data_IF_366952205075
#
_entry.id   IF_366952205075
#
_cell.length_a   1.000
_cell.length_b   1.000
_cell.length_c   1.000
_cell.angle_alpha   90.00
_cell.angle_beta   90.00
_cell.angle_gamma   90.00
#
_symmetry.space_group_name_H-M   'P 1'
#
loop_
_entity.id
_entity.type
_entity.pdbx_description
1 polymer ?
#
# COMPACT_ATOMS: atom_id res chain seq x y z
N UNK A 1 -16.70 -8.02 -33.74
CA UNK A 1 -15.75 -7.34 -33.38
C UNK A 1 -16.19 -6.09 -32.77
N UNK A 2 -16.36 -6.18 -31.40
CA UNK A 2 -16.77 -5.26 -30.34
C UNK A 2 -15.00 -4.36 -29.71
N UNK A 3 -14.88 -3.38 -29.95
CA UNK A 3 -14.17 -2.50 -29.57
C UNK A 3 -13.88 -2.61 -27.61
N UNK A 4 -13.13 -3.39 -26.84
CA UNK A 4 -13.59 -3.50 -25.17
C UNK A 4 -12.24 -2.33 -24.90
N UNK A 5 -12.08 -1.14 -25.16
CA UNK A 5 -11.17 0.59 -24.49
C UNK A 5 -12.41 0.67 -24.02
N UNK A 6 -12.58 -0.17 -22.46
CA UNK A 6 -13.64 0.11 -21.52
C UNK A 6 -12.86 0.62 -20.22
N UNK A 7 -12.45 1.72 -19.77
CA UNK A 7 -12.16 2.14 -19.05
C UNK A 7 -12.93 1.51 -17.63
N UNK A 8 -13.19 0.28 -16.83
CA UNK A 8 -13.31 -0.15 -15.84
C UNK A 8 -13.46 1.05 -14.58
N UNK A 9 -13.94 2.21 -14.23
CA UNK A 9 -13.84 2.87 -12.64
C UNK A 9 -14.14 1.89 -11.27
N UNK A 10 -13.38 1.07 -11.15
CA UNK A 10 -13.54 -0.34 -10.25
C UNK A 10 -13.68 0.39 -8.55
N UNK A 11 -13.30 1.57 -8.43
CA UNK A 11 -13.25 2.41 -7.23
C UNK A 11 -13.33 3.44 -6.88
N UNK A 12 -14.46 3.90 -6.19
CA UNK A 12 -14.52 5.73 -5.49
C UNK A 12 -13.15 5.93 -5.03
N UNK A 13 -12.10 6.19 -4.92
CA UNK A 13 -11.12 6.77 -3.95
C UNK A 13 -11.14 8.34 -3.99
N UNK A 14 -10.86 8.64 -2.63
CA UNK A 14 -10.77 9.75 -2.28
C UNK A 14 -8.79 10.13 -2.60
N UNK A 15 -8.48 11.40 -3.57
CA UNK A 15 -7.74 11.88 -3.66
C UNK A 15 -7.25 12.79 -2.91
N UNK A 16 -5.68 12.69 -2.68
CA UNK A 16 -5.21 13.75 -1.88
C UNK A 16 -4.29 14.09 -2.10
N UNK A 17 -3.91 15.40 -2.31
CA UNK A 17 -2.74 16.22 -2.78
C UNK A 17 -2.38 16.86 -2.04
N UNK A 18 -0.78 16.91 -1.93
CA UNK A 18 0.11 17.66 -1.15
C UNK A 18 1.52 17.79 -1.64
N UNK A 19 2.51 19.25 -1.07
CA UNK A 19 3.65 19.27 -1.45
C UNK A 19 4.53 17.92 -0.52
N UNK A 20 5.72 17.46 -0.95
CA UNK A 20 6.25 16.45 -0.54
C UNK A 20 7.14 17.28 0.75
N UNK A 21 7.68 18.64 0.75
CA UNK A 21 8.66 19.10 1.31
C UNK A 21 7.52 20.64 2.09
N UNK A 22 5.95 20.41 2.18
CA UNK A 22 5.71 21.60 2.42
C UNK A 22 5.80 22.57 2.28
N UNK A 23 6.23 23.35 0.96
CA UNK A 23 6.57 24.47 0.65
C UNK A 23 5.61 24.80 -0.43
N UNK A 24 5.04 24.21 -0.83
CA UNK A 24 3.47 25.13 -1.83
C UNK A 24 2.45 24.52 -1.57
N UNK A 25 2.03 24.74 -0.18
CA UNK A 25 0.56 24.39 -0.20
C UNK A 25 -0.37 25.57 -0.61
N UNK A 26 -0.42 26.29 -1.17
CA UNK A 26 -1.28 26.94 -2.28
C UNK A 26 -1.82 26.78 -3.49
N UNK A 27 -0.17 25.85 -4.04
CA UNK A 27 -0.43 24.93 -5.35
C UNK A 27 -1.21 23.88 -5.16
N UNK A 28 -0.87 23.14 -4.17
CA UNK A 28 -1.61 21.46 -3.75
C UNK A 28 -2.94 22.22 -3.46
N UNK A 29 -3.53 23.24 -3.31
CA UNK A 29 -4.87 23.55 -2.99
C UNK A 29 -5.74 24.04 -4.01
N UNK A 30 -4.84 24.68 -5.36
CA UNK A 30 -5.75 25.29 -6.62
C UNK A 30 -5.50 23.76 -7.27
N UNK A 31 -4.30 22.85 -7.09
CA UNK A 31 -4.62 21.35 -7.43
C UNK A 31 -6.05 20.83 -7.35
N UNK A 32 -6.13 20.16 -6.24
CA UNK A 32 -7.45 20.02 -5.53
C UNK A 32 -8.58 20.30 -5.82
N UNK A 33 -8.56 21.57 -6.24
CA UNK A 33 -9.35 22.18 -6.58
C UNK A 33 -10.09 22.29 -7.99
N UNK A 34 -9.17 22.02 -9.07
CA UNK A 34 -9.09 21.86 -10.45
C UNK A 34 -9.64 20.28 -10.45
N UNK A 35 -8.89 19.43 -9.42
CA UNK A 35 -9.24 18.00 -9.71
C UNK A 35 -10.71 17.80 -9.71
N UNK A 36 -11.30 18.83 -8.50
CA UNK A 36 -12.42 18.62 -8.08
C UNK A 36 -13.39 19.03 -8.87
N UNK A 37 -13.55 20.43 -9.50
CA UNK A 37 -14.16 21.05 -10.35
C UNK A 37 -14.37 19.71 -11.55
N UNK A 38 -13.00 19.02 -11.91
CA UNK A 38 -13.46 18.26 -13.12
C UNK A 38 -13.68 16.67 -12.79
N UNK A 39 -14.66 16.24 -11.81
CA UNK A 39 -15.31 15.32 -11.35
C UNK A 39 -14.66 14.51 -10.46
N UNK A 40 -12.99 14.54 -9.74
CA UNK A 40 -12.41 13.72 -9.02
C UNK A 40 -12.10 14.70 -7.81
N UNK A 41 -13.20 13.66 -6.88
CA UNK A 41 -12.77 13.90 -5.24
C UNK A 41 -11.79 14.38 -4.61
N UNK A 42 -11.49 15.41 -4.72
CA UNK A 42 -9.25 15.82 -4.01
C UNK A 42 -9.37 16.72 -2.55
N UNK A 43 -8.76 16.60 -2.26
CA UNK A 43 -8.40 17.39 -1.11
C UNK A 43 -6.64 17.86 -0.77
N UNK A 44 -6.79 18.87 -0.58
CA UNK A 44 -5.09 19.20 -0.29
C UNK A 44 -4.55 18.75 1.06
N UNK A 45 -4.05 18.78 1.29
CA UNK A 45 -3.31 17.94 2.82
C UNK A 45 -1.92 18.65 2.98
N UNK A 46 -1.74 19.23 4.61
CA UNK A 46 -0.43 20.00 4.65
C UNK A 46 0.64 18.64 4.59
N UNK A 47 0.27 17.87 5.52
CA UNK A 47 1.58 16.44 5.63
C UNK A 47 0.70 15.08 4.67
N UNK A 48 1.41 15.18 3.07
CA UNK A 48 1.11 14.37 2.21
C UNK A 48 2.42 12.96 2.81
N UNK A 49 3.19 13.71 3.30
CA UNK A 49 4.31 12.18 3.84
C UNK A 49 3.47 11.76 4.49
N UNK A 50 2.62 12.02 5.37
CA UNK A 50 1.97 10.73 6.97
C UNK A 50 0.91 9.98 5.86
N UNK A 51 0.04 10.28 4.51
CA UNK A 51 -0.55 9.55 3.74
C UNK A 51 -0.04 8.68 2.71
N UNK A 52 1.25 9.26 2.29
CA UNK A 52 1.96 8.17 1.80
C UNK A 52 2.33 7.15 2.27
N UNK A 53 3.13 7.38 3.41
CA UNK A 53 3.43 6.61 4.88
C UNK A 53 2.19 5.40 5.35
N UNK A 54 1.44 6.51 5.57
CA UNK A 54 0.06 5.05 5.64
C UNK A 54 -0.14 4.29 4.56
N UNK A 55 0.00 4.76 3.28
CA UNK A 55 -0.59 3.86 2.20
C UNK A 55 0.38 2.39 2.09
N UNK A 56 1.65 2.82 2.11
CA UNK A 56 3.04 2.04 2.16
C UNK A 56 2.57 0.66 3.35
N UNK A 57 1.92 1.49 4.36
CA UNK A 57 2.12 0.23 5.42
C UNK A 57 1.09 -0.50 5.19
N UNK A 58 0.02 -0.43 4.58
CA UNK A 58 -0.92 -1.02 4.21
C UNK A 58 -0.91 -1.99 3.10
N UNK A 59 -0.22 -1.22 2.07
CA UNK A 59 -0.08 -2.02 0.68
C UNK A 59 1.27 -2.65 1.09
N UNK A 60 2.21 -2.31 1.63
CA UNK A 60 2.85 -3.36 2.28
C UNK A 60 2.85 -4.52 2.27
N UNK A 61 1.64 -4.47 3.61
CA UNK A 61 1.27 -5.70 4.33
C UNK A 61 0.40 -6.96 3.30
N UNK A 62 -0.40 -6.33 2.75
CA UNK A 62 -1.80 -6.88 2.02
C UNK A 62 -1.18 -7.40 0.51
N UNK A 63 -0.36 -6.33 -0.43
CA UNK A 63 -0.44 -6.51 -2.27
C UNK A 63 0.99 -7.61 -2.14
N UNK A 64 2.01 -8.23 -1.66
CA UNK A 64 3.19 -9.39 -1.60
C UNK A 64 1.89 -10.40 -1.27
N UNK A 65 1.77 -10.44 -0.22
CA UNK A 65 0.90 -11.67 0.39
C UNK A 65 -0.34 -12.38 -0.68
N UNK A 66 -0.99 -11.32 -1.56
CA UNK A 66 -2.17 -11.40 -2.12
C UNK A 66 -1.53 -11.96 -3.19
N UNK A 67 -0.21 -11.44 -4.38
CA UNK A 67 0.80 -11.66 -5.02
C UNK A 67 0.91 -13.51 -5.19
N UNK A 68 1.99 -13.51 -3.91
CA UNK A 68 1.79 -15.10 -3.96
C UNK A 68 1.25 -16.18 -3.59
N UNK A 69 0.10 -15.89 -3.19
CA UNK A 69 -0.95 -16.80 -3.08
C UNK A 69 -1.99 -17.10 -4.18
N UNK A 70 -1.90 -15.64 -5.30
CA UNK A 70 -3.04 -15.92 -5.82
C UNK A 70 -4.39 -15.76 -6.08
N UNK A 71 -4.60 -15.07 -4.26
CA UNK A 71 -5.81 -15.20 -3.91
C UNK A 71 -6.45 -13.70 -4.23
N UNK A 72 -7.39 -13.68 -3.20
CA UNK A 72 -8.26 -12.01 -3.18
C UNK A 72 -7.90 -11.63 -2.04
N UNK A 73 -8.19 -10.56 -1.40
CA UNK A 73 -7.68 -9.38 -0.36
C UNK A 73 -8.01 -10.09 0.94
N UNK A 74 -9.41 -10.69 0.69
CA UNK A 74 -10.45 -11.26 2.27
C UNK A 74 -9.85 -12.37 2.59
N UNK A 75 -9.88 -13.24 1.43
CA UNK A 75 -9.28 -14.85 1.64
C UNK A 75 -7.23 -14.45 3.21
N UNK A 76 -6.48 -13.73 2.93
CA UNK A 76 -5.91 -13.22 3.98
C UNK A 76 -6.49 -13.35 5.20
N UNK A 77 -7.51 -13.40 5.88
CA UNK A 77 -7.83 -13.86 6.87
C UNK A 77 -8.01 -15.26 7.48
N UNK A 78 -7.47 -15.76 5.77
CA UNK A 78 -7.36 -17.70 6.52
C UNK A 78 -6.49 -17.77 7.22
N UNK A 79 -6.29 -18.95 8.63
CA UNK A 79 -5.07 -19.25 8.99
C UNK A 79 -3.40 -19.66 8.46
N UNK A 80 -4.01 -19.85 6.89
CA UNK A 80 -2.44 -20.17 6.50
C UNK A 80 -1.92 -18.69 5.98
N UNK A 81 -2.80 -17.56 6.19
CA UNK A 81 -1.72 -16.48 5.64
C UNK A 81 -1.97 -15.27 7.09
N UNK A 82 -2.64 -15.40 7.99
CA UNK A 82 -3.36 -14.68 8.98
C UNK A 82 -1.85 -14.63 10.01
N UNK A 83 -1.11 -14.89 10.30
CA UNK A 83 -0.29 -15.20 11.11
C UNK A 83 1.18 -14.61 10.39
N UNK A 84 1.32 -14.02 9.12
CA UNK A 84 2.38 -13.92 8.16
C UNK A 84 2.14 -12.01 7.94
N UNK A 85 0.59 -12.28 8.05
CA UNK A 85 0.27 -10.83 7.78
C UNK A 85 0.23 -9.95 9.10
N UNK A 86 0.43 -10.69 10.13
CA UNK A 86 0.15 -10.13 11.71
C UNK A 86 2.08 -9.77 11.63
N UNK A 87 2.93 -10.76 11.64
CA UNK A 87 3.99 -10.57 11.29
C UNK A 87 4.85 -9.12 10.69
N UNK A 88 4.53 -9.07 9.79
CA UNK A 88 4.77 -7.71 8.87
C UNK A 88 4.16 -6.75 9.19
N UNK A 89 2.59 -6.73 10.26
CA UNK A 89 2.24 -5.59 10.64
C UNK A 89 3.05 -5.17 11.70
N UNK A 90 3.74 -6.04 12.77
CA UNK A 90 4.64 -5.66 13.59
C UNK A 90 5.75 -5.31 13.04
N UNK A 91 6.52 -5.67 11.90
CA UNK A 91 7.68 -4.92 11.69
C UNK A 91 7.58 -2.92 10.92
N UNK A 92 6.35 -3.08 9.93
CA UNK A 92 6.20 -2.36 9.88
C UNK A 92 5.44 -1.21 10.82
N UNK A 93 4.80 -1.24 12.27
CA UNK A 93 4.36 -0.59 13.02
C UNK A 93 5.25 0.09 13.58
N UNK A 94 6.45 -0.87 14.29
CA UNK A 94 8.05 0.04 14.17
C UNK A 94 8.57 0.79 13.75
N UNK A 95 8.50 0.36 12.24
CA UNK A 95 8.88 1.51 10.68
C UNK A 95 8.04 2.90 11.18
N UNK A 96 6.81 3.00 11.08
CA UNK A 96 6.11 3.83 11.23
C UNK A 96 6.06 4.70 12.42
N UNK A 97 6.14 4.03 13.50
CA UNK A 97 6.27 4.96 14.98
C UNK A 97 8.19 5.80 14.49
N UNK A 98 8.92 5.07 14.09
CA UNK A 98 10.41 5.26 14.10
C UNK A 98 10.53 6.66 12.76
N UNK A 99 9.05 6.64 11.91
CA UNK A 99 9.40 7.85 11.04
C UNK A 99 7.98 8.97 11.26
N UNK A 100 7.65 8.81 12.93
CA UNK A 100 6.72 9.55 12.90
C UNK A 100 5.42 9.18 12.42
N UNK A 101 5.29 8.63 11.82
CA UNK A 101 3.74 8.19 11.04
C UNK A 101 2.52 7.63 12.38
N UNK A 102 1.74 8.39 12.07
CA UNK A 102 0.59 7.88 13.00
C UNK A 102 -0.63 6.83 11.71
N UNK A 103 -0.85 5.83 12.67
CA UNK A 103 -1.96 5.31 11.76
C UNK A 103 -3.49 6.70 11.86
N UNK A 104 -3.89 6.60 10.85
CA UNK A 104 -5.17 6.88 10.64
C UNK A 104 -6.11 7.09 11.72
N UNK A 105 -6.66 6.31 12.27
CA UNK A 105 -7.62 6.37 13.21
C UNK A 105 -6.93 5.55 14.12
N UNK A 106 -7.20 5.58 15.33
CA UNK A 106 -6.82 4.99 16.73
C UNK A 106 -5.82 5.70 17.41
N UNK A 107 -5.03 4.46 18.50
CA UNK A 107 -3.96 5.24 19.44
C UNK A 107 -2.47 4.89 18.39
N UNK A 108 -1.43 5.23 18.93
CA UNK A 108 -0.06 4.78 18.78
C UNK A 108 0.13 2.98 18.97
N UNK A 109 0.73 2.58 17.77
CA UNK A 109 0.80 1.16 17.97
C UNK A 109 0.47 0.26 16.98
N UNK A 110 1.18 -1.03 17.14
CA UNK A 110 0.74 -2.01 16.38
C UNK A 110 -0.90 -1.99 16.37
N UNK A 111 -1.56 -2.83 17.04
CA UNK A 111 -2.56 -2.77 17.00
C UNK A 111 -3.47 -2.30 16.19
N UNK A 112 -3.53 -1.18 15.84
CA UNK A 112 -4.11 0.15 15.46
C UNK A 112 -3.81 -0.15 13.76
N UNK A 113 -2.70 0.03 13.21
CA UNK A 113 -1.65 -0.97 12.20
C UNK A 113 -2.52 -1.82 12.19
N UNK A 114 -2.80 -2.85 12.56
CA UNK A 114 -3.80 -3.88 12.46
C UNK A 114 -4.74 -4.10 11.80
N UNK A 115 -5.44 -3.57 12.97
CA UNK A 115 -7.14 -3.24 12.65
C UNK A 115 -6.96 -2.31 11.51
N UNK A 116 -6.42 -1.74 11.20
CA UNK A 116 -6.49 -0.72 9.55
C UNK A 116 -6.28 -1.90 8.67
N UNK A 117 -5.01 -2.52 8.75
CA UNK A 117 -4.92 -3.88 7.42
C UNK A 117 -5.72 -4.68 7.10
N UNK A 118 -6.57 -5.21 8.60
CA UNK A 118 -8.07 -6.10 8.42
C UNK A 118 -9.01 -5.07 8.24
N UNK A 119 -9.52 -3.95 8.61
CA UNK A 119 -10.72 -2.85 8.19
C UNK A 119 -9.87 -2.83 6.43
N UNK A 120 -8.69 -2.80 5.58
CA UNK A 120 -8.89 -2.57 4.39
C UNK A 120 -9.56 -3.76 3.88
N UNK A 121 -8.31 -5.25 4.47
CA UNK A 121 -9.19 -6.27 3.86
C UNK A 121 -10.62 -7.05 3.91
N UNK A 122 -10.92 -6.26 5.01
CA UNK A 122 -12.41 -7.00 5.00
C UNK A 122 -13.10 -5.65 4.02
N UNK A 123 -12.51 -4.58 3.66
CA UNK A 123 -13.68 -3.26 2.97
C UNK A 123 -13.39 -4.07 1.63
N UNK A 124 -12.29 -4.83 1.27
CA UNK A 124 -11.87 -4.70 -0.26
C UNK A 124 -11.80 -6.04 -0.69
N UNK A 125 -12.59 -7.46 0.42
CA UNK A 125 -12.52 -8.34 0.06
C UNK A 125 -12.58 -9.21 -1.16
N UNK A 126 -13.09 -8.79 -1.76
CA UNK A 126 -13.23 -8.98 -3.37
C UNK A 126 -12.40 -8.90 -4.40
N UNK A 127 -11.35 -7.76 -4.05
CA UNK A 127 -11.05 -7.21 -5.30
C UNK A 127 -9.42 -8.19 -4.96
N UNK A 128 -9.06 -8.34 -5.80
CA UNK A 128 -7.27 -8.30 -6.49
C UNK A 128 -6.59 -7.91 -6.03
N UNK A 129 -5.42 -7.69 -5.15
CA UNK A 129 -4.93 -6.22 -5.42
C UNK A 129 -3.46 -5.93 -6.59
N UNK A 130 -3.26 -4.72 -7.11
CA UNK A 130 -2.77 -4.67 -8.06
C UNK A 130 -1.28 -5.15 -8.18
N UNK A 131 -0.73 -5.47 -7.42
CA UNK A 131 0.27 -6.50 -7.32
C UNK A 131 0.43 -7.57 -8.16
N UNK A 132 -1.13 -8.65 -7.61
CA UNK A 132 -1.34 -9.83 -7.96
C UNK A 132 -1.90 -9.73 -9.73
N UNK A 133 -2.35 -8.65 -10.06
CA UNK A 133 -2.92 -8.48 -11.43
C UNK A 133 -1.84 -8.04 -12.25
N UNK A 134 -0.27 -7.41 -11.76
CA UNK A 134 0.59 -7.15 -12.33
C UNK A 134 0.95 -8.42 -12.54
N UNK A 135 1.15 -9.23 -11.70
CA UNK A 135 2.01 -10.63 -11.70
C UNK A 135 1.28 -11.30 -12.65
N UNK A 136 -0.03 -11.47 -12.93
CA UNK A 136 -0.93 -12.18 -13.53
C UNK A 136 -1.04 -12.07 -15.17
N UNK A 137 -0.49 -10.22 -15.31
CA UNK A 137 -0.32 -9.86 -16.24
C UNK A 137 1.05 -9.85 -16.84
N UNK A 138 1.81 -10.57 -16.18
CA UNK A 138 3.66 -10.70 -16.82
C UNK A 138 4.19 -9.48 -16.60
N UNK A 139 3.59 -8.32 -15.63
CA UNK A 139 4.43 -7.28 -15.47
C UNK A 139 5.07 -7.06 -14.29
N UNK A 140 6.20 -5.57 -14.47
CA UNK A 140 7.00 -5.44 -13.30
C UNK A 140 6.01 -4.94 -12.65
N UNK A 141 5.87 -5.33 -11.36
CA UNK A 141 5.23 -4.73 -10.23
C UNK A 141 5.48 -3.58 -9.42
N UNK A 142 4.77 -2.98 -8.51
CA UNK A 142 5.29 -1.35 -7.80
C UNK A 142 5.87 -1.90 -6.58
N UNK A 143 6.54 -3.06 -6.73
CA UNK A 143 7.63 -4.25 -5.41
C UNK A 143 8.00 -3.10 -4.83
N UNK A 144 9.20 -2.12 -6.03
CA UNK A 144 10.56 -1.33 -5.25
C UNK A 144 9.93 0.03 -4.59
N UNK A 145 8.79 0.33 -5.48
CA UNK A 145 8.22 1.96 -4.99
C UNK A 145 7.35 1.26 -3.61
N UNK A 146 7.15 -0.07 -3.09
CA UNK A 146 6.20 -0.02 -1.89
C UNK A 146 7.14 -0.74 -0.79
N UNK A 147 8.15 -1.07 -1.24
CA UNK A 147 8.82 -1.87 -0.18
C UNK A 147 10.19 -1.77 0.22
N UNK A 148 10.92 -0.97 -0.65
CA UNK A 148 12.38 0.00 -0.79
C UNK A 148 12.37 0.58 0.63
N UNK A 149 11.27 2.06 0.85
CA UNK A 149 11.24 3.09 1.23
C UNK A 149 11.11 2.34 2.95
N UNK A 150 10.16 1.01 2.82
CA UNK A 150 10.19 0.45 4.48
C UNK A 150 11.74 0.14 4.79
N UNK A 151 12.02 -0.75 3.90
CA UNK A 151 13.71 -1.55 4.11
C UNK A 151 14.57 -0.65 4.13
N UNK A 152 14.57 0.19 3.83
CA UNK A 152 16.02 1.47 3.72
C UNK A 152 15.54 2.51 5.36
N UNK A 153 14.46 2.70 5.40
CA UNK A 153 13.86 2.73 7.06
C UNK A 153 14.01 2.28 7.85
N UNK A 154 13.81 0.80 7.98
CA UNK A 154 14.14 -0.33 9.06
C UNK A 154 15.64 -0.20 8.72
N UNK A 155 16.67 -0.02 8.16
CA UNK A 155 17.74 -0.16 8.65
C UNK A 155 18.47 1.52 8.87
N UNK A 156 18.29 2.69 8.51
CA UNK A 156 18.28 3.88 8.93
C UNK A 156 18.08 3.61 10.62
N UNK A 157 17.08 3.03 10.97
CA UNK A 157 16.13 2.93 11.97
C UNK A 157 17.39 1.60 12.97
N UNK A 158 18.05 0.91 12.98
CA UNK A 158 18.35 -0.48 13.15
C UNK A 158 17.24 -1.27 13.82
N UNK A 159 16.01 -0.85 12.90
CA UNK A 159 14.90 -2.09 13.40
C UNK A 159 15.07 -3.23 12.01
N UNK A 160 14.46 -4.81 12.87
CA UNK A 160 14.37 -5.52 11.66
C UNK A 160 13.41 -5.17 10.81
N UNK A 161 13.54 -6.49 9.81
CA UNK A 161 12.66 -6.11 8.68
C UNK A 161 12.40 -7.33 7.83
N UNK A 162 12.84 -8.28 9.06
CA UNK A 162 13.49 -9.92 8.19
C UNK A 162 12.13 -10.76 7.34
N UNK A 163 10.66 -9.97 7.73
CA UNK A 163 9.77 -10.81 6.87
C UNK A 163 9.27 -9.96 5.68
N UNK A 164 9.09 -8.37 5.92
CA UNK A 164 9.41 -7.64 4.67
C UNK A 164 9.99 -8.14 3.81
N UNK A 165 11.83 -7.99 4.07
CA UNK A 165 12.65 -8.28 2.71
C UNK A 165 12.48 -9.56 2.02
N UNK A 166 12.12 -10.67 3.41
CA UNK A 166 11.08 -12.45 2.45
C UNK A 166 10.77 -12.16 1.68
N UNK A 167 9.24 -11.25 1.39
CA UNK A 167 8.26 -10.83 0.58
C UNK A 167 8.99 -10.07 -0.64
N UNK A 168 9.71 -9.01 -0.48
CA UNK A 168 10.50 -8.59 -1.55
C UNK A 168 11.00 -9.99 -2.55
N UNK A 169 11.89 -10.55 -1.70
CA UNK A 169 12.81 -11.00 -1.91
C UNK A 169 11.69 -12.43 -2.72
N UNK A 170 10.77 -12.90 -2.71
CA UNK A 170 9.64 -14.21 -3.40
C UNK A 170 9.31 -13.41 -4.22
N UNK A 171 8.34 -12.54 -4.23
CA UNK A 171 7.56 -11.21 -5.07
C UNK A 171 9.32 -11.37 -6.46
N UNK A 172 10.41 -11.02 -6.04
CA UNK A 172 11.58 -10.86 -7.14
C UNK A 172 11.65 -11.94 -8.05
N UNK A 173 11.57 -13.18 -7.38
CA UNK A 173 11.46 -13.91 -7.92
C UNK A 173 10.62 -14.87 -8.39
N UNK A 174 9.45 -14.42 -8.38
CA UNK A 174 8.33 -14.46 -8.82
C UNK A 174 8.30 -13.60 -10.71
N UNK A 175 9.50 -12.90 -10.09
CA UNK A 175 8.87 -11.68 -11.15
C UNK A 175 10.44 -12.04 -12.52
N UNK A 176 11.05 -13.04 -11.52
CA UNK A 176 12.33 -13.32 -12.28
C UNK A 176 11.98 -14.39 -13.59
N UNK A 177 10.66 -14.88 -12.94
CA UNK A 177 10.16 -16.68 -13.51
C UNK A 177 9.05 -15.88 -14.94
N UNK A 178 8.85 -14.79 -14.87
CA UNK A 178 8.21 -14.73 -16.25
C UNK A 178 8.91 -14.63 -17.94
N UNK A 179 9.75 -15.18 -17.87
CA UNK A 179 10.93 -14.78 -19.10
C UNK A 179 11.20 -16.51 -19.20
N UNK A 180 10.42 -17.42 -18.41
CA UNK A 180 10.54 -18.97 -18.47
C UNK A 180 9.36 -19.55 -19.12
#
# INVERSE_FOLDING_TARGET
MTDDDGVVHAGHGHTYVGDLNNQHAELAEALAQTLSQAGLTATAVDDIRQRLWQKLAVNATINPLVALNGVRNGELRGEAYAGRVVTVVKEVAAIMRAEGIAPPEGEQGEKSWLALVWKVVENTASNKASMLQDIEALRPTERGAIMAPLVESAQRHGLTSKELQALDAEIAELEAAYGH
#
